data_IF_093563577265
#
_entry.id   IF_093563577265
#
_cell.length_a   1.000
_cell.length_b   1.000
_cell.length_c   1.000
_cell.angle_alpha   90.00
_cell.angle_beta   90.00
_cell.angle_gamma   90.00
#
_symmetry.space_group_name_H-M   'P 1'
#
loop_
_entity.id
_entity.type
_entity.pdbx_description
1 polymer ?
#
# COMPACT_ATOMS: atom_id res chain seq x y z
N UNK A 1 5.25 -13.76 -17.06
CA UNK A 1 6.09 -12.87 -16.19
C UNK A 1 5.91 -13.27 -14.27
N UNK A 2 7.71 -13.15 -14.34
CA UNK A 2 7.72 -14.09 -12.95
C UNK A 2 7.48 -13.43 -11.49
N UNK A 3 7.62 -13.52 -10.21
CA UNK A 3 7.36 -12.96 -9.18
C UNK A 3 8.62 -11.61 -9.32
N UNK A 4 8.12 -10.74 -8.47
CA UNK A 4 8.74 -9.31 -8.37
C UNK A 4 9.87 -9.58 -7.98
N UNK A 5 10.13 -10.56 -7.09
CA UNK A 5 11.18 -11.52 -6.18
C UNK A 5 11.35 -12.63 -6.92
N UNK A 6 12.20 -13.55 -8.10
CA UNK A 6 12.39 -14.69 -7.93
C UNK A 6 12.46 -15.53 -6.84
N UNK A 7 11.89 -16.45 -7.18
CA UNK A 7 11.77 -17.65 -5.81
C UNK A 7 11.29 -17.34 -3.92
N UNK A 8 10.10 -16.31 -4.08
CA UNK A 8 9.25 -15.94 -3.27
C UNK A 8 8.62 -16.28 -2.74
N UNK A 9 8.01 -17.66 -3.80
CA UNK A 9 7.39 -18.38 -3.33
C UNK A 9 7.93 -19.67 -2.51
N UNK A 10 8.96 -19.51 -2.35
CA UNK A 10 10.16 -20.82 -2.01
C UNK A 10 10.77 -20.29 -0.71
N UNK A 11 10.95 -19.07 -0.50
CA UNK A 11 11.48 -18.69 0.74
C UNK A 11 10.89 -18.29 1.81
N UNK A 12 9.36 -18.65 1.83
CA UNK A 12 8.20 -17.98 2.92
C UNK A 12 7.24 -19.24 3.05
N UNK A 13 7.37 -19.40 4.54
CA UNK A 13 6.21 -20.51 5.17
C UNK A 13 5.05 -19.09 5.00
N UNK A 14 3.70 -19.73 5.31
CA UNK A 14 2.76 -18.93 5.78
C UNK A 14 3.09 -17.40 5.66
N UNK A 15 2.68 -16.01 4.91
CA UNK A 15 2.58 -15.10 5.01
C UNK A 15 1.40 -14.34 5.61
N UNK A 16 1.71 -13.56 6.87
CA UNK A 16 0.29 -13.11 7.37
C UNK A 16 0.31 -11.62 6.36
N UNK A 17 -0.45 -11.18 6.21
CA UNK A 17 -0.76 -9.73 5.60
C UNK A 17 -1.70 -8.91 6.76
N UNK A 18 -0.99 -8.27 6.86
CA UNK A 18 -1.55 -6.84 7.64
C UNK A 18 -1.83 -5.55 7.24
N UNK A 19 -2.39 -4.86 7.13
CA UNK A 19 -2.74 -3.40 6.45
C UNK A 19 -2.32 -2.52 7.66
N UNK A 20 -2.29 -1.70 7.32
CA UNK A 20 -2.40 -0.42 8.31
C UNK A 20 -1.51 0.99 8.27
N UNK A 21 -1.59 1.85 8.63
CA UNK A 21 -1.09 2.95 8.19
C UNK A 21 -0.33 3.83 9.44
N UNK A 22 0.76 4.53 9.10
CA UNK A 22 1.35 5.00 8.25
C UNK A 22 3.41 4.62 8.41
N UNK A 23 4.33 5.02 7.25
CA UNK A 23 5.65 4.37 7.58
C UNK A 23 6.18 4.50 8.86
N UNK A 24 6.12 5.76 9.75
CA UNK A 24 6.30 5.93 10.66
C UNK A 24 5.56 4.65 11.56
N UNK A 25 4.53 4.17 11.50
CA UNK A 25 4.26 3.06 12.23
C UNK A 25 5.11 0.94 11.55
N UNK A 26 5.29 1.29 10.55
CA UNK A 26 6.26 -0.21 10.04
C UNK A 26 7.31 0.32 10.95
N UNK A 27 8.46 0.57 11.45
CA UNK A 27 9.22 0.51 12.48
C UNK A 27 8.53 0.61 13.78
N UNK A 28 7.58 1.60 14.07
CA UNK A 28 7.05 1.27 15.58
C UNK A 28 6.46 -0.04 15.65
N UNK A 29 5.73 -0.76 14.40
CA UNK A 29 4.88 -1.92 14.69
C UNK A 29 5.97 -3.13 14.75
N UNK A 30 7.01 -3.19 14.19
CA UNK A 30 8.39 -3.79 14.55
C UNK A 30 8.79 -3.82 15.83
N UNK A 31 8.70 -3.04 16.23
CA UNK A 31 9.86 -2.77 17.47
C UNK A 31 9.18 -2.24 18.88
N UNK A 32 8.04 -1.90 18.70
CA UNK A 32 7.49 -1.57 19.72
C UNK A 32 6.51 -2.96 20.38
N UNK A 33 6.34 -2.77 21.68
CA UNK A 33 5.68 -4.27 22.63
C UNK A 33 4.47 -3.83 22.62
N UNK A 34 3.74 -3.15 21.67
CA UNK A 34 2.36 -3.51 20.88
C UNK A 34 1.97 -3.37 19.61
N UNK A 35 3.45 -3.51 19.28
CA UNK A 35 2.96 -3.53 17.51
C UNK A 35 2.69 -4.38 16.75
N UNK A 36 1.80 -4.82 15.66
CA UNK A 36 1.25 -6.48 15.62
C UNK A 36 1.77 -6.99 14.59
N UNK A 37 3.77 -6.13 14.11
CA UNK A 37 4.51 -6.79 13.17
C UNK A 37 6.01 -7.13 14.28
N UNK A 38 5.74 -6.84 15.41
CA UNK A 38 6.80 -7.20 16.43
C UNK A 38 7.33 -8.55 16.53
N UNK A 39 6.59 -9.46 16.06
CA UNK A 39 7.04 -10.93 15.90
C UNK A 39 6.47 -11.80 14.50
N UNK A 40 6.44 -10.54 13.68
CA UNK A 40 6.08 -10.92 12.24
C UNK A 40 7.25 -11.60 11.16
N UNK A 41 7.72 -12.98 11.47
CA UNK A 41 8.89 -13.42 10.56
C UNK A 41 8.73 -13.21 9.05
N UNK A 42 7.65 -12.86 8.64
CA UNK A 42 7.54 -12.38 6.63
C UNK A 42 6.47 -12.00 6.74
N UNK A 43 6.42 -10.87 6.46
CA UNK A 43 4.88 -9.56 6.37
C UNK A 43 5.56 -8.65 5.29
N UNK A 44 4.52 -8.76 4.32
CA UNK A 44 4.08 -7.13 3.40
C UNK A 44 3.63 -6.00 4.27
N UNK A 45 4.08 -4.96 4.64
CA UNK A 45 3.63 -3.85 4.74
C UNK A 45 2.77 -2.97 3.79
N UNK A 46 1.97 -2.24 4.02
CA UNK A 46 1.34 -1.25 2.59
C UNK A 46 0.86 -0.13 3.40
N UNK A 47 0.80 1.33 3.54
CA UNK A 47 1.06 2.02 4.35
C UNK A 47 0.65 3.41 3.55
N UNK A 48 -1.07 4.08 3.83
CA UNK A 48 -1.06 5.31 2.80
C UNK A 48 -1.27 6.42 3.87
N UNK A 49 -1.49 7.23 3.46
CA UNK A 49 -1.93 8.62 4.74
C UNK A 49 -1.95 9.87 2.99
N UNK A 50 -0.84 10.69 3.16
CA UNK A 50 -0.81 11.50 2.21
C UNK A 50 0.04 11.47 1.11
N UNK A 51 0.54 10.31 1.28
CA UNK A 51 1.47 8.88 -0.16
C UNK A 51 0.92 7.56 0.65
N UNK A 52 1.56 6.90 -0.65
CA UNK A 52 1.50 5.21 -0.11
C UNK A 52 2.98 4.95 0.20
N UNK A 53 3.16 3.98 1.04
CA UNK A 53 4.29 3.46 1.40
C UNK A 53 4.04 1.45 1.34
N UNK A 54 4.83 1.16 1.11
CA UNK A 54 5.20 -0.28 1.48
C UNK A 54 6.76 -0.90 2.32
N UNK A 55 6.86 -1.89 2.93
CA UNK A 55 7.93 -2.58 3.51
C UNK A 55 7.75 -4.08 3.09
N UNK A 56 8.67 -4.60 3.03
CA UNK A 56 8.82 -6.20 3.46
C UNK A 56 9.85 -6.71 4.63
N UNK A 57 9.40 -7.53 4.92
CA UNK A 57 9.83 -8.09 6.33
C UNK A 57 10.46 -9.83 5.85
N UNK A 58 11.29 -10.47 5.84
CA UNK A 58 11.92 -11.35 5.80
C UNK A 58 12.73 -12.22 6.62
N UNK A 59 12.25 -12.91 7.45
CA UNK A 59 12.99 -13.96 8.73
C UNK A 59 13.13 -12.77 10.22
N UNK A 60 12.36 -11.97 9.84
CA UNK A 60 12.13 -10.80 10.92
C UNK A 60 13.22 -9.36 10.51
N UNK A 61 13.76 -9.11 9.54
CA UNK A 61 14.78 -8.22 9.16
C UNK A 61 14.17 -7.47 7.88
N UNK A 62 13.74 -6.06 8.31
CA UNK A 62 13.19 -5.06 7.09
C UNK A 62 14.19 -5.49 5.93
N UNK A 63 13.76 -4.95 4.61
CA UNK A 63 14.35 -4.74 3.20
C UNK A 63 14.70 -3.47 3.07
N UNK A 64 15.34 -3.35 3.00
CA UNK A 64 16.28 -1.60 2.37
C UNK A 64 15.70 -1.83 1.04
N UNK A 65 15.05 -0.78 0.59
CA UNK A 65 14.64 -0.53 -0.86
C UNK A 65 16.15 0.13 -1.44
N UNK A 66 16.32 0.66 -0.73
CA UNK A 66 17.89 2.07 -1.07
C UNK A 66 18.41 1.11 -1.47
N UNK A 67 18.85 -0.20 -1.18
CA UNK A 67 19.70 -1.17 -1.45
C UNK A 67 19.18 -1.78 -2.68
N UNK A 68 18.00 -2.64 -2.56
CA UNK A 68 17.57 -4.14 -3.64
C UNK A 68 16.73 -2.74 -4.56
N UNK A 69 17.51 -3.26 -5.32
CA UNK A 69 17.28 -2.18 -6.95
C UNK A 69 15.96 -3.53 -7.95
N UNK A 70 16.12 -4.18 -7.74
CA UNK A 70 15.08 -5.19 -8.07
C UNK A 70 13.64 -4.98 -8.21
N UNK A 71 13.16 -4.20 -7.23
CA UNK A 71 11.96 -3.81 -6.21
C UNK A 71 11.43 -2.39 -6.83
N UNK A 72 10.46 -2.05 -7.41
CA UNK A 72 9.95 -0.82 -7.84
C UNK A 72 8.91 -1.09 -6.55
N UNK A 73 9.52 0.41 -5.79
CA UNK A 73 8.57 0.69 -4.51
C UNK A 73 7.00 1.19 -5.06
N UNK A 74 5.85 1.00 -4.11
CA UNK A 74 4.37 0.88 -4.75
C UNK A 74 4.49 2.67 -5.12
N UNK A 75 4.66 3.55 -4.92
CA UNK A 75 4.48 5.05 -5.73
C UNK A 75 5.56 5.17 -7.13
N UNK A 76 5.85 4.31 -7.68
CA UNK A 76 7.11 3.76 -8.98
C UNK A 76 5.99 3.02 -9.57
N UNK A 77 4.68 1.99 -9.11
CA UNK A 77 3.69 1.77 -10.02
C UNK A 77 3.04 2.54 -10.35
N UNK A 78 2.42 2.06 -12.31
CA UNK A 78 1.18 2.70 -13.10
C UNK A 78 0.02 1.68 -12.62
N UNK A 79 -1.03 1.78 -12.71
CA UNK A 79 -2.22 1.66 -13.01
C UNK A 79 -2.14 1.14 -14.22
N UNK A 80 -3.16 0.30 -15.18
CA UNK A 80 -3.41 -0.60 -16.51
C UNK A 80 -4.19 1.04 -16.94
N UNK A 81 -4.44 2.15 -16.67
CA UNK A 81 -4.76 3.26 -16.92
C UNK A 81 -3.76 4.52 -17.10
N UNK A 82 -2.45 4.02 -16.69
CA UNK A 82 -1.61 4.88 -16.62
C UNK A 82 -1.09 5.80 -15.34
N UNK A 83 -2.60 5.97 -14.40
CA UNK A 83 -2.76 6.30 -12.94
C UNK A 83 -1.06 5.98 -12.37
N UNK A 84 -0.89 6.88 -11.37
CA UNK A 84 -0.14 6.31 -10.38
C UNK A 84 -1.13 5.37 -9.17
N UNK A 85 -0.21 4.53 -8.55
CA UNK A 85 -0.54 3.85 -7.30
C UNK A 85 -1.29 4.72 -6.44
N UNK A 86 -0.11 5.53 -5.89
CA UNK A 86 -0.23 6.27 -5.19
C UNK A 86 -1.36 7.30 -5.39
N UNK A 87 -1.72 7.72 -6.24
CA UNK A 87 -2.70 8.26 -6.62
C UNK A 87 -4.06 8.05 -6.69
N UNK A 88 -4.32 6.74 -6.73
CA UNK A 88 -5.63 6.00 -6.98
C UNK A 88 -5.51 5.11 -5.36
N UNK A 89 -4.94 5.12 -4.79
CA UNK A 89 -5.07 4.38 -3.59
C UNK A 89 -4.66 4.82 -2.19
N UNK A 90 -4.00 6.01 -2.27
CA UNK A 90 -3.70 7.00 -0.97
C UNK A 90 -4.84 7.30 -1.05
N UNK A 91 -5.14 7.85 1.01
CA UNK A 91 -6.11 8.69 1.25
C UNK A 91 -6.36 10.03 0.47
N UNK A 92 -5.05 10.71 0.63
CA UNK A 92 -4.77 11.85 -0.19
C UNK A 92 -5.24 12.01 -1.48
N UNK A 93 -5.24 11.09 -2.27
CA UNK A 93 -4.94 10.45 -3.92
C UNK A 93 -6.69 10.22 -4.07
N UNK A 94 -7.23 9.59 -2.99
CA UNK A 94 -8.88 9.57 -3.33
C UNK A 94 -9.46 10.50 -2.91
N UNK A 95 -9.45 11.20 -1.80
CA UNK A 95 -9.77 12.48 -1.39
C UNK A 95 -9.73 13.55 -2.56
N UNK A 96 -8.53 13.75 -3.20
CA UNK A 96 -8.37 14.90 -3.90
C UNK A 96 -8.79 14.39 -5.59
N UNK A 97 -9.42 12.89 -5.67
CA UNK A 97 -9.72 12.46 -7.42
C UNK A 97 -10.95 13.20 -6.92
N UNK A 98 -11.66 12.48 -5.76
CA UNK A 98 -13.04 13.01 -5.47
C UNK A 98 -13.37 14.53 -5.84
N UNK A 99 -12.59 15.40 -5.15
CA UNK A 99 -13.12 16.80 -5.39
C UNK A 99 -12.46 17.22 -6.25
N UNK A 100 -11.63 17.06 -7.27
CA UNK A 100 -11.25 17.06 -8.39
C UNK A 100 -12.95 17.55 -9.29
N UNK A 101 -13.01 18.87 -9.90
CA UNK A 101 -14.02 19.25 -10.39
C UNK A 101 -14.76 19.92 -9.68
N UNK A 102 -15.23 19.63 -8.23
CA UNK A 102 -16.15 20.20 -7.36
C UNK A 102 -15.85 21.64 -7.14
N UNK A 103 -16.79 22.27 -6.72
CA UNK A 103 -16.76 23.40 -6.20
C UNK A 103 -16.93 23.71 -4.62
N UNK A 104 -16.84 22.32 -4.06
CA UNK A 104 -17.01 22.19 -2.11
C UNK A 104 -16.10 21.00 -2.55
N UNK A 105 -14.84 21.36 -1.36
CA UNK A 105 -13.88 19.92 -1.01
C UNK A 105 -14.06 19.00 0.50
N UNK A 106 -14.35 17.94 -0.08
CA UNK A 106 -14.65 17.04 1.33
C UNK A 106 -13.64 16.04 1.81
N UNK A 107 -13.73 15.80 3.30
CA UNK A 107 -12.92 15.34 3.90
C UNK A 107 -13.76 13.89 3.86
N UNK A 108 -12.45 12.98 4.23
CA UNK A 108 -12.67 11.28 4.58
C UNK A 108 -14.45 11.08 4.98
N UNK A 109 -14.70 11.99 6.25
CA UNK A 109 -15.94 10.75 7.22
C UNK A 109 -17.04 11.77 6.43
N UNK A 110 -17.09 12.51 5.58
CA UNK A 110 -18.19 13.47 4.79
C UNK A 110 -18.12 12.24 3.23
N UNK A 111 -17.36 11.58 2.94
CA UNK A 111 -17.08 11.20 1.67
C UNK A 111 -17.78 9.34 2.15
N UNK A 112 -18.18 8.93 3.37
CA UNK A 112 -18.70 7.85 3.42
C UNK A 112 -19.62 7.82 3.35
N UNK A 113 -20.67 9.24 3.05
CA UNK A 113 -22.02 9.12 2.96
C UNK A 113 -22.16 9.39 1.36
N UNK A 114 -21.25 9.57 0.67
CA UNK A 114 -21.78 10.37 -0.78
C UNK A 114 -21.56 8.60 -1.78
N UNK A 115 -22.68 8.56 -2.21
CA UNK A 115 -23.42 6.85 -2.64
C UNK A 115 -22.01 7.13 -4.81
N UNK A 116 -21.35 8.37 -4.94
CA UNK A 116 -21.21 8.45 -5.58
C UNK A 116 -19.53 8.49 -5.72
N UNK A 117 -19.05 8.19 -3.87
CA UNK A 117 -18.02 7.57 -4.06
C UNK A 117 -17.27 6.43 -4.04
N UNK A 118 -18.59 5.59 -4.75
CA UNK A 118 -17.78 4.02 -4.83
C UNK A 118 -17.01 4.13 -6.24
N UNK A 119 -17.15 5.06 -6.96
CA UNK A 119 -16.33 5.04 -8.16
C UNK A 119 -15.09 5.63 -8.11
N UNK A 120 -14.75 6.13 -6.64
CA UNK A 120 -13.57 6.24 -6.42
C UNK A 120 -12.39 5.14 -5.46
N UNK A 121 -13.23 4.18 -4.69
CA UNK A 121 -13.19 2.96 -4.11
C UNK A 121 -12.64 2.18 -4.94
N UNK A 122 -13.52 2.17 -5.98
CA UNK A 122 -13.00 0.56 -7.48
C UNK A 122 -11.87 1.26 -8.25
N UNK A 123 -11.80 2.48 -8.68
CA UNK A 123 -10.40 2.93 -8.87
C UNK A 123 -9.22 2.74 -7.76
N UNK A 124 -9.08 2.68 -6.25
CA UNK A 124 -8.36 2.28 -5.23
C UNK A 124 -8.33 0.65 -5.79
N UNK A 125 -9.45 0.28 -5.69
CA UNK A 125 -9.31 -1.53 -5.88
C UNK A 125 -8.35 -2.28 -6.68
N UNK A 126 -8.68 -1.24 -7.95
CA UNK A 126 -7.96 -1.59 -9.55
C UNK A 126 -6.48 -1.12 -8.94
N UNK A 127 -6.30 -0.23 -8.20
CA UNK A 127 -4.91 0.44 -8.22
C UNK A 127 -4.00 -1.16 -7.14
N UNK A 128 -4.81 -1.18 -5.93
CA UNK A 128 -4.57 -2.27 -5.09
C UNK A 128 -4.14 -3.58 -5.68
N UNK A 129 -5.10 -3.91 -6.97
CA UNK A 129 -4.95 -5.38 -7.75
C UNK A 129 -3.24 -5.12 -8.51
N UNK A 130 -2.88 -4.07 -8.44
CA UNK A 130 -1.94 -3.77 -9.08
C UNK A 130 -0.46 -4.43 -8.36
N UNK A 131 -0.67 -3.41 -6.55
CA UNK A 131 -0.04 -4.47 -5.74
C UNK A 131 0.13 -5.68 -5.47
N UNK A 132 -1.34 -6.22 -5.69
CA UNK A 132 -1.58 -8.08 -5.38
C UNK A 132 -0.86 -8.53 -6.82
N UNK A 133 -1.17 -8.45 -7.96
CA UNK A 133 -1.04 -9.34 -9.31
C UNK A 133 0.25 -9.13 -9.69
N UNK A 134 1.31 -8.66 -9.18
CA UNK A 134 2.68 -8.72 -9.41
C UNK A 134 3.41 -10.23 -8.39
N UNK A 135 3.10 -11.19 -8.89
CA UNK A 135 3.19 -12.51 -8.19
C UNK A 135 3.50 -13.60 -9.58
#
# INVERSE_FOLDING_TARGET
>A
MGPRIPDFKKRIKEIELSIMIPIVALKGECHSTIGKLQDAENCIYIGGGTGIADGIVINGEIIDFNVVHDVKRSWELLTQTGETVESCLSPAGMIERYNNHRVINFYYLELSQKKDFIHVVKKAMEAFSVLMKQS
#
